data_IF_539641425189
#
_entry.id   IF_539641425189
#
_cell.length_a   1.000
_cell.length_b   1.000
_cell.length_c   1.000
_cell.angle_alpha   90.00
_cell.angle_beta   90.00
_cell.angle_gamma   90.00
#
_symmetry.space_group_name_H-M   'P 1'
#
loop_
_entity.id
_entity.type
_entity.pdbx_description
1 polymer ?
#
# COMPACT_ATOMS: atom_id res chain seq x y z
N UNK A 1 -3.84 19.01 -26.50
CA UNK A 1 -3.11 17.47 -26.44
C UNK A 1 -2.96 17.29 -25.21
N UNK A 2 -3.62 16.22 -24.85
CA UNK A 2 -3.40 15.99 -23.10
C UNK A 2 -2.29 15.17 -23.42
N UNK A 3 -1.07 14.51 -22.81
CA UNK A 3 0.21 14.14 -22.52
C UNK A 3 -0.21 12.94 -22.45
N UNK A 4 0.00 11.94 -22.91
CA UNK A 4 -0.27 10.30 -23.18
C UNK A 4 0.45 10.12 -21.93
N UNK A 5 1.44 10.89 -21.30
CA UNK A 5 2.39 10.35 -20.05
C UNK A 5 1.52 10.36 -18.60
N UNK A 6 0.99 11.69 -18.82
CA UNK A 6 -0.20 12.19 -17.67
C UNK A 6 -1.71 11.53 -18.05
N UNK A 7 -1.84 11.12 -18.99
CA UNK A 7 -3.23 10.47 -19.18
C UNK A 7 -2.84 8.68 -18.18
N UNK A 8 -1.91 8.53 -18.07
CA UNK A 8 -1.18 6.96 -17.73
C UNK A 8 -1.16 7.03 -16.23
N UNK A 9 -1.11 8.19 -15.44
CA UNK A 9 -0.40 8.54 -14.38
C UNK A 9 -1.78 8.83 -13.41
N UNK A 10 -2.76 9.43 -14.19
CA UNK A 10 -3.94 9.57 -13.78
C UNK A 10 -4.58 8.06 -13.46
N UNK A 11 -4.79 6.94 -14.48
CA UNK A 11 -5.33 6.23 -14.11
C UNK A 11 -4.89 5.06 -13.19
N UNK A 12 -3.58 5.40 -13.40
CA UNK A 12 -2.75 4.44 -12.33
C UNK A 12 -3.22 4.99 -10.74
N UNK A 13 -3.31 6.18 -10.45
CA UNK A 13 -3.80 6.78 -9.11
C UNK A 13 -5.57 6.46 -8.81
N UNK A 14 -6.03 7.10 -10.18
CA UNK A 14 -7.41 6.12 -9.95
C UNK A 14 -7.94 4.86 -9.73
N UNK A 15 -7.15 4.09 -10.11
CA UNK A 15 -6.74 2.63 -9.78
C UNK A 15 -6.23 2.05 -8.61
N UNK A 16 -5.43 3.00 -7.65
CA UNK A 16 -4.96 2.57 -6.64
C UNK A 16 -5.95 3.25 -5.39
N UNK A 17 -6.72 3.96 -5.38
CA UNK A 17 -7.38 5.23 -4.79
C UNK A 17 -8.93 4.02 -4.99
N UNK A 18 -9.32 3.30 -6.03
CA UNK A 18 -10.64 2.43 -6.55
C UNK A 18 -10.84 1.37 -5.28
N UNK A 19 -8.83 0.75 -5.37
CA UNK A 19 -8.86 -0.26 -5.11
C UNK A 19 -8.84 -0.21 -2.95
N UNK A 20 -7.72 0.74 -2.63
CA UNK A 20 -7.99 1.32 -1.89
C UNK A 20 -9.56 1.55 -0.83
N UNK A 21 -10.41 2.20 -1.75
CA UNK A 21 -11.76 2.55 -1.29
C UNK A 21 -12.29 1.14 -1.27
N UNK A 22 -12.23 0.48 -2.23
CA UNK A 22 -12.49 -1.19 -1.89
C UNK A 22 -12.35 -1.78 -0.55
N UNK A 23 -10.84 -1.90 -0.18
CA UNK A 23 -10.37 -2.44 0.79
C UNK A 23 -11.15 -1.80 2.09
N UNK A 24 -11.61 -0.14 2.04
CA UNK A 24 -12.17 0.62 3.00
C UNK A 24 -13.56 -0.31 3.16
N UNK A 25 -14.56 -0.49 2.04
CA UNK A 25 -15.77 -0.85 2.16
C UNK A 25 -15.82 -1.86 2.86
N UNK A 26 -14.85 -2.96 1.88
CA UNK A 26 -14.91 -3.83 2.64
C UNK A 26 -14.93 -4.67 4.47
N UNK A 27 -13.67 -3.25 4.40
CA UNK A 27 -13.02 -4.11 6.36
C UNK A 27 -14.74 -2.62 6.55
N UNK A 28 -15.26 -1.70 6.61
CA UNK A 28 -16.32 -0.97 7.07
C UNK A 28 -17.92 -2.31 7.21
N UNK A 29 -17.49 -2.82 6.16
CA UNK A 29 -19.13 -4.02 6.88
C UNK A 29 -18.63 -4.76 7.57
N UNK A 30 -19.43 -4.61 8.62
CA UNK A 30 -19.42 -5.65 9.54
C UNK A 30 -19.69 -7.14 8.99
N UNK A 31 -18.80 -7.89 8.23
CA UNK A 31 -18.57 -8.90 7.64
C UNK A 31 -18.44 -10.13 9.08
N UNK A 32 -17.73 -9.82 9.99
CA UNK A 32 -17.57 -10.53 11.00
C UNK A 32 -18.37 -10.19 12.50
N UNK A 33 -19.46 -11.37 12.75
CA UNK A 33 -19.65 -11.67 14.04
C UNK A 33 -19.09 -12.15 14.85
N UNK A 34 -18.06 -12.49 14.84
CA UNK A 34 -17.13 -13.51 15.53
C UNK A 34 -15.22 -12.56 15.74
N UNK A 35 -15.06 -12.11 16.77
CA UNK A 35 -13.37 -12.16 16.45
C UNK A 35 -12.36 -12.77 15.82
N UNK A 36 -11.86 -11.76 14.37
CA UNK A 36 -11.16 -13.73 14.10
C UNK A 36 -9.85 -13.45 14.56
N UNK A 37 -8.87 -14.52 15.23
CA UNK A 37 -8.02 -14.76 15.94
C UNK A 37 -6.49 -14.59 14.85
N UNK A 38 -6.68 -14.42 13.94
CA UNK A 38 -5.87 -14.71 12.85
C UNK A 38 -5.21 -13.45 12.64
N UNK A 39 -4.06 -12.72 12.97
CA UNK A 39 -2.76 -11.82 12.76
C UNK A 39 -3.16 -11.78 11.23
N UNK A 40 -3.74 -11.50 10.53
CA UNK A 40 -3.59 -11.41 8.62
C UNK A 40 -2.66 -9.93 8.69
N UNK A 41 -1.61 -9.86 8.13
CA UNK A 41 -1.18 -8.31 7.44
C UNK A 41 -2.18 -7.77 6.61
N UNK A 42 -2.23 -6.70 7.06
CA UNK A 42 -3.10 -5.41 6.69
C UNK A 42 -3.28 -5.98 5.12
N UNK A 43 -4.38 -5.62 4.43
CA UNK A 43 -4.38 -5.97 3.37
C UNK A 43 -3.93 -4.76 2.72
N UNK A 44 -4.06 -3.22 3.40
CA UNK A 44 -4.22 -1.97 2.32
C UNK A 44 -2.15 -2.29 2.56
N UNK A 45 -2.05 -2.09 3.76
CA UNK A 45 -0.12 -2.18 3.64
C UNK A 45 0.28 -3.05 2.28
N UNK A 46 -0.21 -4.37 2.28
CA UNK A 46 0.34 -5.07 1.53
C UNK A 46 0.30 -4.84 -0.16
N UNK A 47 -1.29 -4.34 -0.15
CA UNK A 47 -1.51 -3.29 -1.63
C UNK A 47 -0.29 -1.91 -1.86
N UNK A 48 -0.21 -1.48 -0.35
CA UNK A 48 0.91 0.28 -0.97
C UNK A 48 2.08 -0.99 -1.00
N UNK A 49 2.52 -1.94 -0.50
CA UNK A 49 4.02 -2.26 -0.80
C UNK A 49 3.89 -2.76 -2.63
N UNK A 50 2.80 -3.73 -2.96
CA UNK A 50 2.83 -4.52 -3.72
C UNK A 50 2.76 -3.65 -5.05
N UNK A 51 2.43 -2.30 -4.51
CA UNK A 51 1.75 -1.39 -5.69
C UNK A 51 3.34 -0.24 -6.28
N UNK A 52 4.20 -0.43 -4.73
CA UNK A 52 5.49 0.42 -4.91
C UNK A 52 6.23 -0.27 -5.83
N UNK A 53 6.46 -1.56 -5.21
CA UNK A 53 7.35 -2.52 -6.24
C UNK A 53 7.32 -2.93 -7.36
N UNK A 54 6.06 -3.06 -7.87
CA UNK A 54 5.48 -3.39 -9.62
C UNK A 54 5.72 -2.15 -10.52
N UNK A 55 4.89 -0.86 -9.60
CA UNK A 55 4.83 0.43 -10.40
C UNK A 55 5.35 1.72 -9.47
N UNK A 56 7.13 2.12 -9.39
CA UNK A 56 6.81 2.90 -8.30
C UNK A 56 6.99 4.29 -8.86
N UNK A 57 7.35 4.75 -10.27
CA UNK A 57 7.24 5.98 -11.11
C UNK A 57 5.86 6.53 -10.76
N UNK A 58 4.79 5.70 -10.46
CA UNK A 58 3.16 6.22 -10.33
C UNK A 58 2.68 5.92 -9.58
N UNK A 59 3.47 6.39 -8.29
CA UNK A 59 3.04 5.91 -6.81
C UNK A 59 3.33 7.41 -6.16
N UNK A 60 2.88 8.32 -5.84
CA UNK A 60 3.47 9.63 -4.94
C UNK A 60 3.18 9.37 -3.81
N UNK A 61 4.18 9.39 -2.84
CA UNK A 61 4.33 9.29 -1.39
C UNK A 61 2.87 10.14 -0.60
N UNK A 62 3.22 10.93 -1.01
CA UNK A 62 1.42 12.03 -0.81
C UNK A 62 0.23 10.80 -0.72
N UNK A 63 0.14 10.39 -1.82
CA UNK A 63 -1.15 9.72 -1.85
C UNK A 63 -1.21 8.58 -1.09
N UNK A 64 -0.33 7.76 -0.94
CA UNK A 64 -0.05 6.34 -0.09
C UNK A 64 -0.46 7.59 1.54
N UNK A 65 0.51 8.90 1.46
CA UNK A 65 0.22 9.20 2.85
C UNK A 65 -1.39 9.38 3.12
N UNK A 66 -1.73 10.03 2.45
CA UNK A 66 -2.94 10.43 2.83
C UNK A 66 -4.20 9.38 3.08
N UNK A 67 -4.18 8.29 2.03
CA UNK A 67 -4.87 6.75 2.39
C UNK A 67 -4.36 6.28 3.45
N UNK A 68 -3.19 5.95 3.83
CA UNK A 68 -2.83 5.79 5.26
C UNK A 68 -3.88 6.56 6.20
N UNK A 69 -2.99 7.78 6.28
CA UNK A 69 -3.70 8.36 7.20
C UNK A 69 -5.60 8.56 7.29
N UNK A 70 -6.04 8.39 6.39
CA UNK A 70 -7.47 8.05 6.35
C UNK A 70 -7.92 6.68 6.85
N UNK A 71 -7.23 5.78 6.29
CA UNK A 71 -7.20 4.45 7.31
C UNK A 71 -7.36 4.40 8.75
N UNK A 72 -6.56 5.37 9.22
CA UNK A 72 -6.08 5.15 10.81
C UNK A 72 -7.02 5.70 11.27
N UNK A 73 -8.10 6.90 10.60
CA UNK A 73 -8.88 7.86 11.43
C UNK A 73 -9.74 6.81 11.12
N UNK A 74 -10.36 6.16 10.16
CA UNK A 74 -11.30 5.27 9.73
C UNK A 74 -11.67 3.94 10.75
N UNK A 75 -10.48 3.49 11.16
CA UNK A 75 -10.34 1.94 11.46
C UNK A 75 -9.52 2.46 13.12
N UNK A 76 -9.98 3.93 13.72
CA UNK A 76 -9.79 3.93 15.11
C UNK A 76 -8.19 3.62 15.82
N UNK A 77 -7.46 4.07 14.71
CA UNK A 77 -6.10 3.35 15.12
C UNK A 77 -5.79 4.87 15.57
N UNK A 78 -4.16 4.25 16.24
CA UNK A 78 -3.38 5.71 16.54
C UNK A 78 -3.39 6.37 14.90
N UNK A 79 -3.54 7.94 14.72
CA UNK A 79 -3.59 8.41 14.16
C UNK A 79 -2.07 8.92 13.23
N UNK A 80 -1.86 8.51 11.90
CA UNK A 80 -0.76 9.01 11.32
C UNK A 80 0.42 8.00 11.81
N UNK A 81 0.38 7.19 12.96
CA UNK A 81 1.78 6.78 13.41
C UNK A 81 1.90 5.34 12.12
N UNK A 82 0.73 4.65 12.07
CA UNK A 82 0.50 3.53 10.76
C UNK A 82 0.91 4.58 9.32
N UNK A 83 0.79 4.96 8.79
CA UNK A 83 0.69 5.68 7.71
C UNK A 83 2.48 6.16 7.67
N UNK A 84 3.12 6.97 9.01
CA UNK A 84 4.21 7.11 8.71
C UNK A 84 5.21 6.12 8.94
N UNK A 85 5.06 4.70 9.14
CA UNK A 85 5.55 3.36 8.81
C UNK A 85 5.65 2.83 7.51
N UNK A 86 4.14 2.99 6.99
CA UNK A 86 3.86 2.53 5.42
C UNK A 86 4.65 3.32 4.56
N UNK A 87 5.06 4.78 5.10
CA UNK A 87 5.38 5.58 3.86
C UNK A 87 6.67 5.54 4.29
N UNK A 88 7.62 5.43 5.42
CA UNK A 88 9.06 4.90 5.33
C UNK A 88 9.45 3.63 4.25
N UNK A 89 8.30 2.94 4.96
CA UNK A 89 8.46 1.10 4.34
C UNK A 89 8.29 1.18 2.77
N UNK A 90 7.71 2.34 2.19
CA UNK A 90 7.18 2.33 1.02
C UNK A 90 8.75 2.86 0.18
N UNK A 91 9.14 4.10 0.96
CA UNK A 91 10.57 4.52 0.55
C UNK A 91 11.81 3.88 0.33
N UNK A 92 11.66 3.10 1.32
CA UNK A 92 13.14 1.87 1.87
C UNK A 92 12.92 0.88 0.36
N UNK A 93 11.52 0.45 0.17
CA UNK A 93 11.43 -0.06 -0.99
C UNK A 93 11.48 0.35 -2.23
N UNK A 94 11.18 1.45 -2.91
CA UNK A 94 11.40 2.13 -3.51
C UNK A 94 13.41 2.31 -4.42
N UNK A 95 13.42 2.43 -3.04
CA UNK A 95 15.14 2.83 -3.18
C UNK A 95 15.91 1.27 -3.77
N UNK A 96 15.14 0.32 -3.12
CA UNK A 96 15.48 -1.02 -3.52
C UNK A 96 15.33 -2.05 -5.06
N UNK A 97 13.99 -1.11 -5.68
CA UNK A 97 13.45 -1.49 -6.36
C UNK A 97 14.18 -1.78 -7.88
N UNK A 98 15.30 -1.39 -7.75
CA UNK A 98 16.21 -1.73 -9.41
C UNK A 98 16.71 -2.71 -9.05
N UNK A 99 17.37 -2.88 -7.54
CA UNK A 99 17.80 -4.36 -6.81
C UNK A 99 17.14 -5.40 -7.22
N UNK A 100 15.62 -5.42 -6.71
CA UNK A 100 14.94 -5.96 -6.75
C UNK A 100 14.46 -6.89 -7.88
N UNK A 101 14.90 -6.42 -8.96
CA UNK A 101 14.20 -6.56 -10.54
C UNK A 101 14.83 -7.80 -11.07
N UNK A 102 16.21 -8.10 -10.15
CA UNK A 102 17.22 -8.93 -10.81
C UNK A 102 16.95 -10.16 -9.86
N UNK A 103 15.88 -10.15 -9.14
CA UNK A 103 16.19 -11.20 -7.67
C UNK A 103 14.93 -12.16 -7.98
N UNK A 104 15.48 -13.76 -7.61
CA UNK A 104 14.30 -14.75 -7.73
C UNK A 104 13.28 -14.01 -6.78
N UNK A 105 12.09 -14.24 -7.18
CA UNK A 105 11.04 -14.13 -5.82
C UNK A 105 10.87 -14.64 -4.78
N UNK A 106 11.46 -15.57 -4.45
CA UNK A 106 11.65 -15.89 -2.75
C UNK A 106 12.35 -15.22 -1.89
N UNK A 107 13.52 -14.23 -2.74
CA UNK A 107 14.30 -13.26 -1.94
C UNK A 107 13.23 -12.03 -1.82
N UNK A 108 12.69 -11.77 -2.88
CA UNK A 108 11.21 -10.73 -2.94
C UNK A 108 10.31 -10.70 -1.97
N UNK A 109 10.13 -12.23 -1.37
CA UNK A 109 9.27 -12.66 -0.32
C UNK A 109 9.60 -12.63 0.91
N UNK A 110 11.07 -12.87 0.85
CA UNK A 110 11.92 -12.93 2.33
C UNK A 110 11.98 -11.15 3.13
N UNK A 111 12.40 -10.39 2.03
CA UNK A 111 12.59 -8.76 1.95
C UNK A 111 11.23 -8.29 3.14
N UNK A 112 10.12 -8.57 1.97
CA UNK A 112 8.81 -7.85 2.76
C UNK A 112 8.36 -8.51 4.07
N UNK A 113 8.87 -9.87 4.30
CA UNK A 113 8.81 -10.61 5.65
C UNK A 113 9.57 -9.90 6.30
N UNK A 114 10.67 -9.22 6.34
CA UNK A 114 11.94 -9.32 6.90
C UNK A 114 11.09 -7.02 7.44
N UNK A 115 10.80 -6.35 6.93
CA UNK A 115 10.06 -5.28 7.15
C UNK A 115 9.07 -5.60 8.06
N UNK A 116 8.16 -6.40 8.16
CA UNK A 116 7.14 -6.34 8.55
C UNK A 116 7.80 -7.31 10.28
N UNK A 117 8.79 -7.32 10.41
CA UNK A 117 8.97 -8.31 11.89
C UNK A 117 10.03 -7.16 12.75
#
# INVERSE_FOLDING_TARGET
>A
MVDPALSRKWVYWTLFLVLAGLIFFMRLIPLQTTPSNWAMPDLLVCMCFAWVLRRPDYTPVLLIAAVMLMADMLFQRPPGLMAALVVIGTEFLRRRTHLMRELPFLFEWAMVAGVMV
#
